data_IF_656159894029
#
_entry.id   IF_656159894029
#
_cell.length_a   1.000
_cell.length_b   1.000
_cell.length_c   1.000
_cell.angle_alpha   90.00
_cell.angle_beta   90.00
_cell.angle_gamma   90.00
#
_symmetry.space_group_name_H-M   'P 1'
#
loop_
_entity.id
_entity.type
_entity.pdbx_description
1 polymer ?
#
# COMPACT_ATOMS: atom_id res chain seq x y z
N UNK A 1 6.43 -6.17 -1.37
CA UNK A 1 5.19 -6.30 -1.85
C UNK A 1 4.16 -5.53 -1.52
N UNK A 2 4.32 -4.51 -0.38
CA UNK A 2 3.29 -3.57 0.04
C UNK A 2 2.66 -2.57 -1.58
N UNK A 3 3.18 -2.35 -1.87
CA UNK A 3 2.80 -1.24 -2.58
C UNK A 3 1.42 -1.92 -3.55
N UNK A 4 0.90 -2.80 -3.83
CA UNK A 4 0.11 -3.52 -4.65
C UNK A 4 -1.42 -3.61 -3.76
N UNK A 5 -1.35 -2.64 -2.55
CA UNK A 5 -2.03 -2.16 -1.88
C UNK A 5 -2.49 -0.96 -1.67
N UNK A 6 -1.13 -0.01 -1.34
CA UNK A 6 -1.38 1.35 -1.36
C UNK A 6 -0.96 2.57 -2.66
N UNK A 7 -0.78 3.54 -2.93
CA UNK A 7 -0.97 4.60 -3.83
C UNK A 7 -0.18 5.98 -3.97
N UNK A 8 0.40 6.41 -4.58
CA UNK A 8 1.05 8.18 -4.91
C UNK A 8 2.38 7.95 -4.83
N UNK A 9 3.10 9.27 -6.32
CA UNK A 9 5.40 9.49 -6.23
C UNK A 9 5.00 11.38 -6.02
N UNK A 10 6.62 10.99 -5.97
CA UNK A 10 7.58 12.75 -5.47
C UNK A 10 8.31 12.95 -6.69
N UNK A 11 8.10 14.19 -7.06
CA UNK A 11 8.89 15.23 -7.82
C UNK A 11 10.47 15.00 -8.37
N UNK A 12 10.76 15.24 -9.33
CA UNK A 12 12.03 15.70 -10.18
C UNK A 12 10.91 17.12 -10.35
N UNK A 13 11.72 18.47 -10.57
CA UNK A 13 11.40 19.61 -11.29
C UNK A 13 10.94 19.93 -12.39
N UNK A 14 9.64 20.90 -12.67
CA UNK A 14 9.08 20.64 -13.81
C UNK A 14 10.05 21.32 -14.97
N UNK A 15 9.42 20.64 -16.49
CA UNK A 15 9.95 21.33 -17.70
C UNK A 15 8.71 22.26 -18.45
N UNK A 16 8.50 23.15 -18.36
CA UNK A 16 7.83 23.96 -19.19
C UNK A 16 6.83 23.08 -20.82
N UNK A 17 5.80 22.93 -20.22
CA UNK A 17 5.38 22.79 -21.60
C UNK A 17 4.67 24.31 -22.49
N UNK A 18 4.55 23.91 -23.35
CA UNK A 18 3.86 24.69 -24.65
C UNK A 18 2.22 25.25 -24.18
N UNK A 19 2.04 26.31 -24.43
CA UNK A 19 0.71 26.85 -24.39
C UNK A 19 -0.10 26.49 -25.55
N UNK A 20 -0.83 25.86 -25.69
CA UNK A 20 -1.82 25.01 -26.83
C UNK A 20 -2.70 26.73 -26.91
N UNK A 21 -1.80 27.08 -28.44
CA UNK A 21 -3.26 28.06 -28.68
C UNK A 21 -4.88 28.02 -28.77
N UNK A 22 -5.24 28.77 -28.32
CA UNK A 22 -7.07 28.30 -28.51
C UNK A 22 -6.73 28.64 -30.13
N UNK A 23 -7.14 27.41 -31.36
CA UNK A 23 -7.71 27.64 -32.80
C UNK A 23 -9.16 27.29 -32.71
N UNK A 24 -9.99 28.06 -33.05
CA UNK A 24 -11.52 27.46 -33.09
C UNK A 24 -12.33 27.38 -34.00
N UNK A 25 -12.67 26.10 -33.99
CA UNK A 25 -14.04 26.09 -35.20
C UNK A 25 -15.23 25.08 -34.80
N UNK A 26 -16.69 25.61 -35.21
CA UNK A 26 -17.79 24.65 -35.54
C UNK A 26 -18.00 23.07 -34.95
N UNK A 27 -19.31 23.57 -33.40
CA UNK A 27 -20.52 23.05 -33.83
C UNK A 27 -20.65 21.95 -34.08
N UNK A 28 -21.17 20.88 -33.34
CA UNK A 28 -22.24 19.68 -33.28
C UNK A 28 -23.35 19.90 -32.63
N UNK A 29 -24.99 20.50 -32.66
CA UNK A 29 -25.90 20.44 -31.37
C UNK A 29 -25.95 18.89 -31.61
N UNK A 30 -26.71 18.27 -30.08
CA UNK A 30 -27.53 17.36 -30.13
C UNK A 30 -27.99 17.64 -28.77
N UNK A 31 -29.41 18.10 -28.96
CA UNK A 31 -30.08 17.68 -27.60
C UNK A 31 -30.99 16.64 -27.60
N UNK A 32 -31.49 15.44 -26.48
CA UNK A 32 -32.34 14.80 -26.80
C UNK A 32 -33.04 15.09 -24.78
N UNK A 33 -34.22 15.39 -24.77
CA UNK A 33 -35.02 15.94 -23.65
C UNK A 33 -36.49 15.02 -23.51
N UNK A 34 -36.71 14.06 -22.99
CA UNK A 34 -38.17 13.72 -23.00
C UNK A 34 -38.85 14.27 -21.10
N UNK A 35 -40.34 13.98 -21.18
CA UNK A 35 -40.94 14.49 -20.32
C UNK A 35 -41.99 13.78 -19.21
N UNK A 36 -41.53 13.73 -18.38
CA UNK A 36 -42.62 13.07 -17.00
C UNK A 36 -43.08 11.67 -16.97
N UNK A 37 -44.30 11.49 -16.11
CA UNK A 37 -44.98 12.90 -15.24
C UNK A 37 -44.78 12.07 -13.86
N UNK A 38 -45.68 12.71 -12.67
CA UNK A 38 -45.95 12.87 -11.33
C UNK A 38 -46.71 11.74 -10.43
N UNK A 39 -46.23 11.11 -9.49
CA UNK A 39 -47.39 11.25 -8.84
C UNK A 39 -46.98 10.72 -7.41
N UNK A 40 -47.87 11.16 -6.51
CA UNK A 40 -47.59 11.68 -4.62
C UNK A 40 -48.44 10.65 -4.01
N UNK A 41 -48.03 9.06 -3.15
CA UNK A 41 -49.04 8.95 -2.31
C UNK A 41 -48.23 9.70 -0.34
N UNK A 42 -48.79 10.14 0.06
CA UNK A 42 -48.66 9.89 1.66
C UNK A 42 -49.35 8.77 2.29
N UNK A 43 -48.83 8.14 3.48
CA UNK A 43 -49.73 7.23 4.08
C UNK A 43 -49.20 7.78 5.38
N UNK A 44 -50.31 7.94 6.33
CA UNK A 44 -50.30 8.36 7.66
C UNK A 44 -51.16 7.58 8.30
N UNK A 45 -50.25 7.36 9.52
CA UNK A 45 -50.68 6.05 10.01
C UNK A 45 -51.19 6.89 11.60
N UNK A 46 -51.73 7.29 12.58
CA UNK A 46 -51.51 7.05 14.19
C UNK A 46 -52.31 6.63 14.81
N UNK A 47 -52.13 6.07 16.14
CA UNK A 47 -52.87 6.40 17.07
C UNK A 47 -52.02 5.09 18.06
N UNK A 48 -52.54 5.12 19.69
CA UNK A 48 -51.73 4.37 20.15
C UNK A 48 -51.05 4.28 21.78
N UNK A 49 -51.97 5.26 22.39
CA UNK A 49 -51.01 5.63 23.80
C UNK A 49 -51.84 4.77 24.96
N UNK A 50 -50.89 4.32 25.73
CA UNK A 50 -51.74 3.67 27.02
C UNK A 50 -50.82 3.82 28.08
N UNK A 51 -51.40 4.04 29.25
CA UNK A 51 -50.81 4.34 30.67
C UNK A 51 -49.86 2.97 31.39
N UNK A 52 -49.00 2.84 32.11
CA UNK A 52 -49.27 1.52 32.78
C UNK A 52 -48.14 1.74 33.71
N UNK A 53 -48.58 1.56 35.28
CA UNK A 53 -47.83 2.53 36.15
C UNK A 53 -46.37 2.20 37.02
N UNK A 54 -45.60 2.64 36.71
CA UNK A 54 -44.55 2.63 38.06
C UNK A 54 -43.61 1.79 38.55
N UNK A 55 -42.65 1.50 38.36
CA UNK A 55 -41.20 1.50 39.57
C UNK A 55 -39.77 1.52 38.98
N UNK A 56 -39.50 2.77 39.45
CA UNK A 56 -38.17 3.64 38.98
C UNK A 56 -37.30 2.91 39.82
N UNK A 57 -36.22 1.91 39.67
CA UNK A 57 -35.25 1.43 40.74
C UNK A 57 -33.42 1.76 40.05
N UNK A 58 -33.29 3.11 40.21
CA UNK A 58 -31.75 3.50 40.15
C UNK A 58 -30.62 2.18 41.04
N UNK A 59 -29.78 1.41 40.18
CA UNK A 59 -28.92 0.97 40.55
C UNK A 59 -27.24 0.63 39.67
N UNK A 60 -26.30 1.08 39.33
CA UNK A 60 -25.38 0.96 38.28
C UNK A 60 -24.81 0.34 38.69
N UNK A 61 -23.95 -0.45 38.05
CA UNK A 61 -23.22 -1.53 37.28
C UNK A 61 -22.88 -1.91 36.51
N UNK A 62 -22.30 -2.44 35.14
CA UNK A 62 -21.14 -3.35 34.61
C UNK A 62 -22.56 -3.89 33.54
N UNK A 63 -23.27 -2.88 32.52
CA UNK A 63 -23.58 -3.83 31.14
C UNK A 63 -22.50 -3.55 30.05
N UNK A 64 -22.05 -5.01 29.92
CA UNK A 64 -21.00 -5.03 28.82
C UNK A 64 -21.26 -4.89 27.39
N UNK A 65 -20.78 -4.22 26.76
CA UNK A 65 -21.52 -4.07 25.02
C UNK A 65 -21.56 -4.76 24.44
N UNK A 66 -22.64 -5.52 23.54
CA UNK A 66 -23.02 -6.20 22.90
C UNK A 66 -21.90 -6.44 21.95
N UNK A 67 -21.04 -7.95 22.11
CA UNK A 67 -20.29 -8.66 21.09
C UNK A 67 -21.33 -8.90 19.77
N UNK A 68 -21.53 -7.76 18.92
CA UNK A 68 -21.59 -8.42 17.60
C UNK A 68 -20.87 -9.18 16.84
N UNK A 69 -21.82 -9.87 16.78
CA UNK A 69 -21.35 -11.80 15.83
C UNK A 69 -21.30 -11.21 14.54
N UNK A 70 -20.60 -10.32 13.92
CA UNK A 70 -20.85 -10.59 12.44
C UNK A 70 -20.02 -11.98 12.10
N UNK A 71 -20.83 -12.02 11.01
CA UNK A 71 -20.79 -13.69 10.58
C UNK A 71 -19.00 -13.45 9.85
N UNK A 72 -18.15 -14.67 9.77
CA UNK A 72 -16.97 -14.30 9.10
C UNK A 72 -17.00 -15.12 7.64
N UNK A 73 -17.16 -13.81 6.78
CA UNK A 73 -17.38 -13.77 5.35
C UNK A 73 -15.85 -14.03 4.61
N UNK A 74 -16.09 -15.64 4.47
CA UNK A 74 -14.63 -15.85 3.99
C UNK A 74 -13.76 -15.11 3.29
N UNK A 75 -12.94 -14.89 2.83
CA UNK A 75 -12.26 -13.76 2.43
C UNK A 75 -11.53 -14.44 1.01
N UNK A 76 -12.39 -14.23 0.22
CA UNK A 76 -12.00 -15.16 -1.21
C UNK A 76 -10.76 -14.77 -1.21
N UNK A 77 -10.16 -16.08 -2.34
CA UNK A 77 -8.59 -16.13 -2.35
C UNK A 77 -8.12 -15.93 -4.18
N UNK A 78 -8.77 -14.39 -4.27
CA UNK A 78 -8.12 -14.29 -5.97
C UNK A 78 -6.62 -14.00 -6.18
N UNK A 79 -6.33 -14.02 -7.20
CA UNK A 79 -4.55 -13.46 -7.73
C UNK A 79 -4.54 -11.97 -6.79
N UNK A 80 -5.57 -10.98 -6.78
CA UNK A 80 -5.62 -9.69 -6.23
C UNK A 80 -5.58 -9.77 -4.13
N UNK A 81 -5.88 -10.86 -4.04
CA UNK A 81 -6.27 -10.65 -2.46
C UNK A 81 -4.41 -10.79 -2.06
N UNK A 82 -4.09 -9.93 -1.32
CA UNK A 82 -2.85 -9.81 -0.13
C UNK A 82 -2.45 -11.68 0.57
N UNK A 83 -1.25 -11.78 0.21
CA UNK A 83 -1.08 -13.45 0.84
C UNK A 83 0.48 -13.06 1.53
N UNK A 84 0.84 -13.79 2.44
CA UNK A 84 2.35 -14.24 3.09
C UNK A 84 2.80 -14.49 2.18
N UNK A 85 4.14 -14.59 2.45
CA UNK A 85 5.32 -14.98 1.54
C UNK A 85 6.15 -15.39 2.33
N UNK A 86 7.10 -16.91 1.33
CA UNK A 86 8.07 -17.55 2.12
C UNK A 86 9.28 -17.60 0.94
N UNK A 87 10.34 -18.05 1.07
CA UNK A 87 11.23 -18.17 0.14
C UNK A 87 11.86 -19.62 0.82
N UNK A 88 13.14 -19.64 -0.36
CA UNK A 88 14.27 -20.78 0.07
C UNK A 88 15.13 -19.75 0.58
N UNK A 89 15.29 -20.03 2.19
CA UNK A 89 15.72 -19.58 2.84
C UNK A 89 17.95 -19.66 3.14
N UNK A 90 17.83 -21.13 2.37
CA UNK A 90 19.20 -21.77 2.15
C UNK A 90 19.78 -21.37 0.86
N UNK A 91 19.06 -21.16 -0.22
CA UNK A 91 19.28 -20.21 -1.31
C UNK A 91 19.63 -18.62 -1.45
N UNK A 92 18.96 -18.32 -0.29
CA UNK A 92 19.37 -16.86 0.44
C UNK A 92 20.67 -16.22 1.08
N UNK A 93 20.91 -17.77 1.93
CA UNK A 93 21.94 -17.84 2.82
C UNK A 93 23.08 -17.83 2.20
N UNK A 94 23.05 -18.57 1.15
CA UNK A 94 24.19 -18.86 -0.45
C UNK A 94 24.52 -17.53 -1.35
N UNK A 95 23.24 -16.95 -1.48
CA UNK A 95 24.08 -15.85 -1.78
C UNK A 95 24.00 -14.29 -1.27
N UNK A 96 23.94 -14.22 0.20
CA UNK A 96 24.70 -13.16 0.87
C UNK A 96 25.96 -14.07 1.74
N UNK A 97 26.41 -14.76 1.54
CA UNK A 97 27.49 -15.51 2.39
C UNK A 97 28.84 -14.61 1.79
N UNK A 98 29.43 -13.98 2.41
CA UNK A 98 30.49 -13.56 1.86
C UNK A 98 31.66 -14.04 1.74
N UNK A 99 31.58 -15.37 1.95
CA UNK A 99 32.78 -16.61 1.54
C UNK A 99 32.95 -17.59 0.24
N UNK A 100 31.07 -17.11 -0.01
CA UNK A 100 30.64 -17.67 -1.63
C UNK A 100 30.30 -16.57 -2.56
N UNK A 101 29.92 -15.48 -2.38
CA UNK A 101 29.59 -14.25 -3.20
C UNK A 101 31.00 -13.25 -3.17
N UNK A 102 31.99 -13.00 -4.05
CA UNK A 102 32.39 -12.14 -4.56
C UNK A 102 32.02 -10.59 -4.99
N UNK A 103 30.59 -10.55 -4.99
CA UNK A 103 29.99 -9.49 -5.84
C UNK A 103 29.42 -8.63 -4.70
N UNK A 104 29.63 -9.36 -3.12
CA UNK A 104 28.74 -8.61 -2.47
C UNK A 104 29.75 -7.25 -2.04
N UNK A 105 28.91 -6.11 -2.09
CA UNK A 105 29.83 -4.99 -1.89
C UNK A 105 29.42 -4.61 -0.36
N UNK A 106 30.45 -5.10 0.44
CA UNK A 106 29.75 -5.23 1.97
C UNK A 106 29.76 -3.53 2.72
N UNK A 107 31.11 -2.62 2.20
CA UNK A 107 30.65 -0.85 2.30
C UNK A 107 29.48 -0.22 1.17
N UNK A 108 28.61 -0.80 0.22
CA UNK A 108 27.63 -0.22 -0.18
C UNK A 108 26.69 -0.81 1.04
N UNK A 109 26.82 -1.92 1.58
CA UNK A 109 25.76 -2.41 2.79
C UNK A 109 26.09 -1.46 3.94
N UNK A 110 27.42 -1.06 4.60
CA UNK A 110 27.60 -0.71 5.80
C UNK A 110 26.86 0.81 5.81
N UNK A 111 27.08 1.10 4.39
CA UNK A 111 26.81 3.17 4.62
C UNK A 111 24.98 2.94 4.00
N UNK A 112 24.35 1.64 3.77
CA UNK A 112 23.16 1.62 4.05
C UNK A 112 22.73 1.06 5.22
N UNK A 113 22.92 0.53 6.44
CA UNK A 113 22.94 0.57 7.75
C UNK A 113 23.10 1.48 8.34
N UNK A 114 24.22 2.28 8.27
CA UNK A 114 24.06 3.79 8.93
C UNK A 114 22.99 4.45 8.75
N UNK A 115 22.68 4.32 7.41
CA UNK A 115 21.44 5.45 7.12
C UNK A 115 19.80 4.61 7.62
N UNK A 116 19.45 3.35 7.61
CA UNK A 116 18.86 2.46 8.75
C UNK A 116 18.68 3.04 9.85
N UNK A 117 19.99 3.31 10.40
CA UNK A 117 20.12 2.90 11.98
C UNK A 117 20.04 4.77 12.56
N UNK A 118 19.64 5.58 11.42
CA UNK A 118 19.55 6.97 11.70
C UNK A 118 18.37 7.18 11.98
N UNK A 119 17.22 6.26 11.71
CA UNK A 119 15.70 6.36 12.06
C UNK A 119 15.61 7.35 11.92
N UNK A 120 14.86 8.71 11.40
CA UNK A 120 14.70 9.52 10.57
C UNK A 120 13.29 9.61 11.48
N UNK A 121 12.35 8.22 11.12
CA UNK A 121 11.18 8.38 11.20
C UNK A 121 10.95 7.65 13.11
N UNK A 122 11.69 7.80 13.74
CA UNK A 122 11.37 7.32 15.48
C UNK A 122 10.18 7.75 15.70
N UNK A 123 9.85 9.05 15.39
CA UNK A 123 8.35 9.73 15.79
C UNK A 123 7.64 10.06 15.12
N UNK A 124 7.84 9.48 13.71
CA UNK A 124 6.54 10.13 13.07
C UNK A 124 5.62 9.73 12.97
N UNK A 125 5.61 8.13 13.53
CA UNK A 125 4.46 7.43 13.44
C UNK A 125 3.18 7.52 14.70
N UNK A 126 3.29 8.58 15.41
CA UNK A 126 2.36 9.50 16.46
C UNK A 126 1.26 10.02 16.16
N UNK A 127 0.42 9.29 16.18
CA UNK A 127 -1.18 9.61 16.26
C UNK A 127 -2.37 10.89 16.76
N UNK A 128 -2.46 11.70 16.27
CA UNK A 128 -3.26 13.00 16.94
C UNK A 128 -5.23 12.28 17.37
N UNK A 129 -5.71 13.97 17.99
CA UNK A 129 -7.07 13.22 17.79
C UNK A 129 -8.12 13.67 16.20
N UNK A 130 -7.45 14.08 15.68
CA UNK A 130 -8.20 14.04 14.38
C UNK A 130 -8.24 12.90 13.87
N UNK A 131 -7.83 12.08 13.77
CA UNK A 131 -7.74 10.71 13.47
C UNK A 131 -9.78 10.40 13.42
N UNK A 132 -9.61 10.23 14.84
CA UNK A 132 -11.01 9.15 15.34
C UNK A 132 -12.06 10.36 14.60
N UNK A 133 -12.10 11.19 15.01
CA UNK A 133 -13.06 12.48 14.28
C UNK A 133 -13.52 12.19 12.59
N UNK A 134 -12.07 12.06 11.78
CA UNK A 134 -12.43 11.68 10.14
C UNK A 134 -13.07 10.36 10.16
N UNK A 135 -12.74 9.45 10.82
CA UNK A 135 -13.01 8.01 10.62
C UNK A 135 -14.92 8.06 11.18
N UNK A 136 -15.20 8.97 11.89
CA UNK A 136 -16.47 9.49 12.34
C UNK A 136 -17.47 9.80 10.99
N UNK A 137 -16.50 10.42 10.89
CA UNK A 137 -17.71 11.18 9.58
C UNK A 137 -17.41 10.53 8.30
N UNK A 138 -16.43 9.75 8.04
CA UNK A 138 -16.65 8.45 6.40
C UNK A 138 -17.58 7.80 6.84
N UNK A 139 -18.67 7.73 6.01
CA UNK A 139 -19.89 6.80 5.63
C UNK A 139 -20.35 6.00 4.50
N UNK A 140 -20.99 5.68 4.43
CA UNK A 140 -22.01 5.16 3.37
C UNK A 140 -20.45 4.14 2.84
N UNK A 141 -20.61 3.99 1.43
CA UNK A 141 -19.70 3.55 0.54
C UNK A 141 -18.32 3.77 0.97
N UNK A 142 -17.49 4.84 0.95
CA UNK A 142 -16.29 5.39 0.76
C UNK A 142 -15.58 4.72 2.31
N UNK A 143 -16.75 4.77 3.43
CA UNK A 143 -16.69 3.82 4.56
C UNK A 143 -16.10 2.31 3.77
N UNK A 144 -16.65 1.61 3.58
CA UNK A 144 -16.42 0.42 3.51
C UNK A 144 -15.36 0.09 2.07
N UNK A 145 -14.84 1.07 1.06
CA UNK A 145 -14.10 1.29 0.69
C UNK A 145 -12.73 1.21 1.05
N UNK A 146 -12.53 2.67 2.31
CA UNK A 146 -11.35 2.80 3.07
C UNK A 146 -11.07 1.38 4.26
N UNK A 147 -12.07 1.12 4.58
CA UNK A 147 -12.12 0.10 5.53
C UNK A 147 -10.88 -1.53 4.73
N UNK A 148 -11.43 -1.29 3.26
CA UNK A 148 -10.96 -2.35 2.48
C UNK A 148 -9.89 -1.62 2.29
N UNK A 149 -9.19 -1.00 2.12
CA UNK A 149 -7.70 -0.04 2.22
C UNK A 149 -6.97 -0.21 2.99
N UNK A 150 -7.24 0.10 4.34
CA UNK A 150 -6.71 -0.43 5.58
C UNK A 150 -6.26 -1.18 5.99
N UNK A 151 -7.09 -2.67 5.74
CA UNK A 151 -7.06 -3.97 5.89
C UNK A 151 -6.21 -4.39 4.93
N UNK A 152 -6.30 -4.22 3.79
CA UNK A 152 -5.54 -4.82 2.58
C UNK A 152 -4.10 -4.35 2.96
N UNK A 153 -3.62 -3.26 3.08
CA UNK A 153 -2.51 -2.67 3.27
C UNK A 153 -1.47 -3.19 4.74
N UNK A 154 -2.58 -3.05 5.53
CA UNK A 154 -1.75 -3.74 6.90
C UNK A 154 -1.33 -5.33 6.72
N UNK A 155 -1.88 -6.19 6.09
CA UNK A 155 -2.19 -7.51 5.71
C UNK A 155 -0.83 -7.61 4.67
N UNK A 156 -0.62 -6.43 3.73
CA UNK A 156 0.50 -6.36 2.93
C UNK A 156 1.62 -6.19 3.95
N UNK A 157 1.76 -4.74 4.47
CA UNK A 157 3.14 -4.10 4.96
C UNK A 157 3.69 -5.75 6.22
N UNK A 158 2.30 -6.59 6.75
CA UNK A 158 2.28 -7.52 7.83
C UNK A 158 3.23 -8.51 7.46
N UNK A 159 2.89 -9.00 5.95
CA UNK A 159 4.08 -9.62 5.10
C UNK A 159 5.10 -9.34 4.94
N UNK A 160 5.32 -7.88 4.62
CA UNK A 160 7.02 -7.77 4.78
C UNK A 160 7.85 -7.72 5.77
N UNK A 161 7.21 -7.56 6.62
CA UNK A 161 7.63 -7.63 8.64
C UNK A 161 7.99 -8.89 8.83
N UNK A 162 7.19 -10.10 8.70
CA UNK A 162 7.54 -11.14 8.80
C UNK A 162 8.48 -12.32 7.84
N UNK A 163 8.54 -11.84 6.72
CA UNK A 163 9.73 -12.21 5.89
C UNK A 163 11.30 -11.81 5.66
N UNK A 164 11.14 -10.20 6.19
CA UNK A 164 12.54 -9.73 6.82
C UNK A 164 12.90 -9.89 7.83
N UNK A 165 12.05 -10.34 8.96
CA UNK A 165 12.52 -10.58 10.31
C UNK A 165 13.07 -11.97 10.65
N UNK A 166 12.31 -12.80 9.78
CA UNK A 166 12.66 -14.26 9.32
C UNK A 166 14.44 -14.12 8.78
N UNK A 167 14.70 -13.01 7.63
CA UNK A 167 15.91 -12.61 6.77
C UNK A 167 17.15 -12.63 7.77
N UNK A 168 16.14 -11.81 8.48
CA UNK A 168 17.23 -10.61 9.70
C UNK A 168 17.58 -11.90 10.92
N UNK A 169 16.87 -12.81 10.76
CA UNK A 169 17.08 -14.11 12.00
C UNK A 169 18.19 -14.90 11.63
N UNK A 170 17.94 -15.17 10.43
CA UNK A 170 18.53 -16.05 9.35
C UNK A 170 20.25 -15.97 8.91
N UNK A 171 20.18 -15.12 8.73
CA UNK A 171 21.36 -14.51 7.71
C UNK A 171 22.40 -13.60 8.98
N UNK A 172 22.26 -14.02 10.18
CA UNK A 172 23.39 -13.19 11.71
C UNK A 172 24.72 -14.11 11.34
N UNK A 173 24.96 -15.06 11.02
CA UNK A 173 26.06 -15.62 10.93
C UNK A 173 26.42 -15.73 9.39
N UNK A 174 26.13 -15.41 8.24
CA UNK A 174 26.40 -15.42 6.82
C UNK A 174 26.51 -14.35 6.26
N UNK A 175 25.86 -13.02 6.76
CA UNK A 175 26.81 -11.47 6.74
C UNK A 175 25.58 -11.16 7.70
N UNK A 176 26.34 -10.75 8.90
CA UNK A 176 25.93 -9.87 9.72
C UNK A 176 25.03 -8.47 9.62
N UNK A 177 26.02 -7.18 8.41
CA UNK A 177 25.58 -6.18 8.04
C UNK A 177 24.52 -6.22 7.34
N UNK A 178 24.02 -7.37 5.95
CA UNK A 178 22.75 -7.52 5.27
C UNK A 178 21.80 -7.98 6.44
N UNK A 179 21.73 -8.39 7.65
CA UNK A 179 20.74 -9.04 8.32
C UNK A 179 20.65 -8.33 9.12
N UNK A 180 21.00 -7.53 9.86
CA UNK A 180 21.00 -6.28 10.71
C UNK A 180 20.20 -4.79 9.61
N UNK A 181 20.25 -4.85 8.48
CA UNK A 181 19.60 -4.25 7.59
C UNK A 181 17.90 -4.86 7.67
N UNK A 182 18.34 -6.01 7.23
CA UNK A 182 16.65 -6.91 6.85
C UNK A 182 16.01 -6.53 8.84
N UNK A 183 16.57 -6.60 9.82
CA UNK A 183 16.37 -6.53 11.43
C UNK A 183 15.47 -5.20 11.39
N UNK A 184 15.96 -4.27 10.37
CA UNK A 184 15.91 -2.83 10.40
C UNK A 184 14.85 -2.29 10.02
N UNK A 185 14.66 -3.11 8.56
CA UNK A 185 13.82 -2.70 7.59
C UNK A 185 12.46 -3.57 7.90
N UNK A 186 12.34 -4.98 9.01
CA UNK A 186 11.30 -5.15 9.69
C UNK A 186 10.93 -4.30 10.65
N UNK A 187 11.49 -3.57 11.28
CA UNK A 187 11.22 -2.51 12.50
C UNK A 187 10.43 -1.62 11.60
N UNK A 188 10.52 -1.34 10.34
CA UNK A 188 9.94 -0.38 9.28
C UNK A 188 8.59 -0.65 9.17
N UNK A 189 8.68 -1.87 8.69
CA UNK A 189 7.04 -2.53 7.80
C UNK A 189 6.27 -2.74 9.71
N UNK A 190 7.65 -3.11 10.91
CA UNK A 190 6.13 -3.43 11.83
C UNK A 190 5.41 -2.49 11.99
N UNK A 191 6.20 -0.85 12.13
CA UNK A 191 5.50 0.70 12.36
C UNK A 191 4.32 0.89 11.33
N UNK A 192 5.02 0.12 10.16
CA UNK A 192 3.78 0.60 9.51
C UNK A 192 2.13 -0.05 8.94
N UNK A 193 2.58 -1.36 9.18
CA UNK A 193 1.46 -2.16 9.64
C UNK A 193 0.98 -2.16 11.12
N UNK A 194 1.18 -1.40 12.25
CA UNK A 194 1.10 -1.11 13.13
C UNK A 194 0.51 0.09 13.35
N UNK A 195 0.61 1.04 12.64
CA UNK A 195 -0.14 2.32 11.92
C UNK A 195 -1.38 2.10 11.58
N UNK A 196 -1.55 1.16 10.26
CA UNK A 196 -2.63 0.88 9.67
C UNK A 196 -3.36 0.17 10.64
N UNK A 197 -2.97 -1.06 11.33
CA UNK A 197 -3.61 -1.75 12.24
C UNK A 197 -4.72 -0.64 13.52
N UNK A 198 -4.00 0.60 13.96
CA UNK A 198 -4.34 1.56 14.66
C UNK A 198 -5.31 2.17 13.78
N UNK A 199 -5.53 2.36 12.52
CA UNK A 199 -6.13 3.11 12.00
C UNK A 199 -7.52 2.59 11.95
N UNK A 200 -7.23 0.71 11.68
CA UNK A 200 -8.58 0.60 11.33
C UNK A 200 -9.82 0.07 12.71
N UNK A 201 -8.84 0.86 13.79
CA UNK A 201 -9.39 1.04 15.48
C UNK A 201 -10.66 2.12 15.53
N UNK A 202 -10.34 2.77 15.14
CA UNK A 202 -11.01 4.30 14.88
C UNK A 202 -12.42 3.69 14.23
N UNK A 203 -12.51 2.68 12.79
CA UNK A 203 -14.15 2.10 12.48
C UNK A 203 -14.07 1.42 13.31
N UNK A 204 -13.58 1.35 15.04
CA UNK A 204 -13.96 -0.06 15.63
C UNK A 204 -13.72 -1.69 14.69
N UNK A 205 -12.55 -1.58 14.31
CA UNK A 205 -11.77 -3.15 13.57
C UNK A 205 -10.58 -3.30 14.35
N UNK A 206 -10.13 -4.10 14.20
CA UNK A 206 -8.50 -4.36 14.53
C UNK A 206 -8.09 -6.07 13.76
N UNK A 207 -7.39 -5.95 13.48
CA UNK A 207 -7.15 -7.09 13.10
C UNK A 207 -5.72 -7.53 13.71
N UNK A 208 -6.53 -9.20 14.29
CA UNK A 208 -5.26 -9.88 15.01
C UNK A 208 -4.13 -10.30 13.98
N UNK A 209 -3.35 -9.70 14.06
CA UNK A 209 -1.63 -9.74 13.16
C UNK A 209 -1.23 -11.37 13.69
N UNK A 210 -1.29 -11.44 14.82
CA UNK A 210 -0.86 -13.09 15.67
C UNK A 210 -1.63 -14.41 15.45
N UNK A 211 -3.00 -14.19 15.02
CA UNK A 211 -3.72 -15.15 14.44
C UNK A 211 -3.79 -15.45 13.26
N UNK A 212 -3.06 -14.30 12.08
CA UNK A 212 -3.01 -14.03 10.67
C UNK A 212 -1.98 -15.16 10.35
N UNK A 213 -0.95 -14.86 11.27
CA UNK A 213 0.36 -15.85 10.83
C UNK A 213 0.57 -17.42 10.89
N UNK A 214 -0.74 -17.83 11.80
CA UNK A 214 -1.14 -19.29 12.24
C UNK A 214 -1.94 -19.97 11.10
N UNK A 215 -3.00 -18.99 10.17
CA UNK A 215 -4.36 -19.48 9.83
C UNK A 215 -3.62 -19.16 7.82
N UNK A 216 -3.14 -17.92 7.75
CA UNK A 216 -2.65 -17.87 6.20
C UNK A 216 -1.84 -19.00 5.82
N UNK A 217 -2.14 -19.00 4.30
CA UNK A 217 -0.95 -20.01 3.55
C UNK A 217 0.43 -19.32 3.09
N UNK A 218 1.09 -19.99 3.47
CA UNK A 218 2.22 -19.14 3.07
C UNK A 218 2.78 -19.51 1.35
N UNK A 219 2.68 -18.61 0.36
CA UNK A 219 3.46 -18.35 -0.57
C UNK A 219 4.61 -18.63 -1.63
N UNK A 220 5.64 -19.86 -1.70
CA UNK A 220 6.35 -19.86 -1.41
C UNK A 220 6.98 -18.86 -3.22
N UNK A 221 8.03 -17.76 -3.27
CA UNK A 221 9.24 -17.66 -3.99
C UNK A 221 10.48 -17.86 -3.84
N UNK A 222 11.18 -18.15 -5.19
CA UNK A 222 12.37 -18.14 -5.23
C UNK A 222 13.06 -16.52 -5.00
N UNK A 223 14.06 -16.82 -4.56
CA UNK A 223 14.76 -15.82 -3.95
C UNK A 223 15.11 -14.68 -5.32
N UNK A 224 15.46 -14.98 -6.52
CA UNK A 224 15.42 -13.72 -7.44
C UNK A 224 13.92 -13.35 -7.99
N UNK A 225 13.02 -14.29 -7.69
CA UNK A 225 11.58 -13.09 -7.80
C UNK A 225 11.19 -12.80 -6.96
N UNK A 226 11.53 -12.96 -5.59
CA UNK A 226 11.64 -12.10 -4.61
C UNK A 226 12.18 -10.55 -5.07
N UNK A 227 13.39 -10.42 -5.16
CA UNK A 227 14.30 -9.31 -5.50
C UNK A 227 13.75 -8.24 -6.92
N UNK A 228 13.00 -8.98 -7.52
CA UNK A 228 12.70 -8.17 -8.61
C UNK A 228 11.20 -7.88 -8.46
N UNK A 229 9.89 -8.64 -7.30
CA UNK A 229 8.81 -8.14 -7.19
C UNK A 229 9.30 -7.45 -6.05
N UNK A 230 9.95 -7.25 -5.19
CA UNK A 230 10.06 -6.40 -3.93
C UNK A 230 10.79 -5.38 -4.55
N UNK A 231 11.93 -5.45 -5.28
CA UNK A 231 12.58 -3.85 -5.94
C UNK A 231 11.57 -3.23 -7.04
N UNK A 232 10.51 -3.99 -7.39
CA UNK A 232 9.48 -3.28 -7.85
C UNK A 232 8.69 -2.65 -6.97
N UNK A 233 7.59 -3.57 -6.18
CA UNK A 233 6.84 -2.82 -5.24
C UNK A 233 7.35 -1.88 -4.26
N UNK A 234 8.81 -1.86 -4.18
CA UNK A 234 9.38 -0.54 -3.79
C UNK A 234 9.30 0.54 -4.06
N UNK A 235 10.10 0.54 -5.19
CA UNK A 235 10.24 1.76 -6.67
C UNK A 235 8.78 2.24 -6.74
N UNK A 236 8.20 0.92 -7.31
CA UNK A 236 6.43 1.03 -7.24
C UNK A 236 6.00 1.54 -5.77
N UNK A 237 6.03 1.50 -5.08
CA UNK A 237 5.73 2.01 -3.73
C UNK A 237 5.87 3.42 -3.22
N UNK A 238 7.01 3.70 -3.71
CA UNK A 238 7.63 5.52 -3.52
C UNK A 238 6.71 6.58 -4.69
N UNK A 239 7.19 5.67 -6.09
CA UNK A 239 5.24 5.97 -6.46
C UNK A 239 4.55 6.12 -5.93
N UNK A 240 3.92 4.93 -4.94
CA UNK A 240 2.99 4.69 -4.79
C UNK A 240 2.14 5.07 -2.86
N UNK A 241 2.82 6.38 -2.77
CA UNK A 241 2.36 7.16 -1.26
C UNK A 241 2.37 8.30 -1.77
N UNK A 242 3.00 9.14 -2.34
CA UNK A 242 3.46 10.79 -2.16
C UNK A 242 2.46 11.85 -3.12
N UNK A 243 2.49 11.55 -4.43
CA UNK A 243 1.36 12.02 -5.11
C UNK A 243 0.09 12.31 -4.16
N UNK A 244 -0.82 11.31 -3.60
CA UNK A 244 -1.84 11.07 -2.70
C UNK A 244 -1.55 12.64 -1.74
N UNK A 245 -0.73 12.40 -1.14
CA UNK A 245 -0.16 13.54 -0.41
C UNK A 245 -0.01 14.74 -1.18
N UNK A 246 0.14 14.82 -1.99
CA UNK A 246 0.41 16.00 -3.19
C UNK A 246 -1.06 16.27 -3.43
N UNK A 247 -1.45 15.47 -4.42
CA UNK A 247 -3.07 15.55 -4.49
C UNK A 247 -3.43 15.84 -3.65
N UNK A 248 -3.64 15.74 -2.27
CA UNK A 248 -4.39 16.19 -1.39
C UNK A 248 -4.24 17.59 -0.51
N UNK A 249 -2.59 17.81 -0.60
CA UNK A 249 -2.49 18.65 -0.12
C UNK A 249 -2.55 19.84 -0.93
N UNK A 250 -2.82 20.02 -2.60
CA UNK A 250 -3.08 20.82 -3.47
C UNK A 250 -4.96 21.23 -3.55
N UNK A 251 -5.55 20.01 -2.86
CA UNK A 251 -6.67 19.62 -2.93
C UNK A 251 -7.75 18.98 -1.28
N UNK A 252 -7.34 20.09 -0.46
CA UNK A 252 -7.74 19.36 1.00
C UNK A 252 -8.65 18.64 1.16
N UNK A 253 -10.07 19.35 0.26
CA UNK A 253 -11.20 19.14 0.50
C UNK A 253 -11.60 17.32 0.22
N UNK A 254 -10.32 16.84 -0.44
CA UNK A 254 -10.60 15.23 -0.54
C UNK A 254 -9.77 14.54 0.58
N UNK A 255 -9.39 15.28 1.52
CA UNK A 255 -8.54 14.44 2.10
C UNK A 255 -9.58 14.20 3.51
N UNK A 256 -10.08 12.79 3.16
CA UNK A 256 -11.14 12.12 4.01
C UNK A 256 -10.39 11.62 4.96
N UNK A 257 -9.56 11.03 5.66
CA UNK A 257 -8.66 11.00 6.65
C UNK A 257 -7.52 11.45 6.49
N UNK A 258 -6.47 11.54 8.18
CA UNK A 258 -5.05 12.11 8.39
C UNK A 258 -4.19 11.39 7.89
N UNK A 259 -4.19 9.74 7.44
CA UNK A 259 -3.25 8.70 7.36
C UNK A 259 -2.31 9.47 5.82
N UNK A 260 -2.96 10.14 5.08
CA UNK A 260 -2.10 10.96 3.68
C UNK A 260 -0.97 11.79 4.39
N UNK A 261 -1.37 12.37 5.27
CA UNK A 261 -0.60 13.59 6.19
C UNK A 261 0.98 12.71 6.40
N UNK A 262 0.72 11.91 6.59
CA UNK A 262 1.97 10.66 7.03
C UNK A 262 2.40 10.17 6.02
N UNK A 263 2.33 9.84 4.30
CA UNK A 263 2.98 9.71 3.81
C UNK A 263 4.18 10.30 2.98
N UNK A 264 4.10 11.55 2.82
CA UNK A 264 6.07 12.07 2.73
C UNK A 264 6.83 11.48 3.61
N UNK A 265 7.02 11.05 4.41
CA UNK A 265 8.28 10.69 5.55
C UNK A 265 8.05 9.09 5.50
N UNK A 266 6.83 8.24 5.34
CA UNK A 266 6.32 6.87 4.68
C UNK A 266 7.56 6.62 3.77
N UNK A 267 7.19 7.36 2.10
CA UNK A 267 7.86 7.15 1.10
C UNK A 267 9.87 7.36 1.34
N UNK A 268 10.10 7.63 2.76
CA UNK A 268 11.52 7.71 2.27
C UNK A 268 12.01 6.65 3.05
N UNK A 269 11.28 5.47 3.95
CA UNK A 269 11.31 4.48 4.11
C UNK A 269 11.45 3.59 2.97
N UNK A 270 9.91 3.61 2.20
CA UNK A 270 9.81 2.95 1.30
C UNK A 270 11.61 2.84 0.02
N UNK A 271 11.80 4.00 0.21
CA UNK A 271 13.30 4.53 -0.77
C UNK A 271 14.51 4.28 -0.31
N UNK A 272 14.77 4.24 0.83
CA UNK A 272 15.80 3.26 1.56
C UNK A 272 15.84 1.85 1.55
N UNK A 273 14.33 1.20 1.50
CA UNK A 273 13.67 -0.50 1.59
C UNK A 273 14.21 -0.39 -0.05
N UNK A 274 14.02 0.24 -1.29
CA UNK A 274 13.78 0.03 -2.69
C UNK A 274 15.77 0.21 -3.12
N UNK A 275 16.81 1.16 -2.56
CA UNK A 275 17.79 1.35 -2.47
C UNK A 275 18.74 0.14 -1.76
N UNK A 276 18.20 -0.35 -0.64
CA UNK A 276 18.94 -1.78 -0.37
C UNK A 276 18.62 -2.57 -1.15
N UNK A 277 17.25 -3.11 -1.81
CA UNK A 277 17.25 -3.97 -2.46
C UNK A 277 17.75 -3.73 -4.12
N UNK A 278 18.23 -2.84 -4.33
CA UNK A 278 19.47 -2.52 -5.42
C UNK A 278 20.49 -2.63 -5.35
N UNK A 279 21.05 -2.40 -4.17
CA UNK A 279 22.70 -2.93 -4.22
C UNK A 279 22.63 -4.38 -3.81
N UNK A 280 21.21 -5.06 -2.90
CA UNK A 280 20.99 -6.92 -3.08
C UNK A 280 21.22 -6.99 -4.64
N UNK A 281 20.79 -6.44 -5.74
CA UNK A 281 20.65 -6.77 -6.54
C UNK A 281 21.48 -6.45 -7.74
N UNK A 282 22.20 -5.48 -7.04
CA UNK A 282 23.77 -5.31 -7.85
C UNK A 282 24.90 -6.41 -7.30
N UNK A 283 24.75 -7.02 -6.12
CA UNK A 283 25.53 -8.09 -5.68
C UNK A 283 25.48 -8.90 -6.30
N UNK A 284 24.50 -9.49 -7.22
CA UNK A 284 23.70 -10.87 -7.81
C UNK A 284 23.84 -10.51 -9.72
N UNK A 285 24.78 -10.24 -10.05
CA UNK A 285 24.65 -10.33 -11.85
C UNK A 285 24.17 -10.67 -12.48
N UNK A 286 23.96 -12.03 -12.01
CA UNK A 286 23.16 -13.15 -12.19
C UNK A 286 21.70 -13.43 -12.79
N UNK A 287 21.31 -11.87 -11.77
CA UNK A 287 20.08 -11.76 -11.68
C UNK A 287 19.46 -9.80 -12.74
N UNK A 288 20.78 -9.78 -13.20
CA UNK A 288 20.58 -8.06 -14.16
C UNK A 288 21.42 -8.72 -15.32
N UNK A 289 22.11 -9.45 -15.62
CA UNK A 289 23.18 -9.08 -16.91
C UNK A 289 23.15 -10.01 -17.97
N UNK A 290 22.48 -11.22 -17.91
CA UNK A 290 22.29 -12.49 -19.04
C UNK A 290 21.04 -11.91 -19.67
N UNK A 291 20.40 -12.94 -20.74
CA UNK A 291 19.25 -12.70 -21.64
C UNK A 291 18.40 -13.24 -20.77
N UNK A 292 18.12 -13.95 -19.51
CA UNK A 292 16.92 -14.70 -18.67
C UNK A 292 16.92 -13.80 -17.83
N UNK A 293 17.74 -13.14 -17.60
CA UNK A 293 17.39 -11.52 -16.13
C UNK A 293 16.38 -10.38 -16.72
N UNK A 294 17.51 -10.33 -17.94
CA UNK A 294 16.54 -9.42 -18.93
C UNK A 294 14.89 -9.54 -18.93
N UNK A 295 14.87 -10.82 -19.59
CA UNK A 295 12.95 -11.51 -20.06
C UNK A 295 12.26 -11.62 -19.03
N UNK A 296 13.41 -11.82 -17.71
CA UNK A 296 12.18 -11.74 -15.84
C UNK A 296 11.88 -10.67 -16.00
N UNK A 297 12.97 -9.52 -15.98
CA UNK A 297 12.93 -8.11 -15.46
C UNK A 297 11.73 -7.02 -16.00
N UNK A 298 11.83 -7.91 -17.49
CA UNK A 298 10.71 -7.34 -18.63
C UNK A 298 8.99 -7.93 -17.90
N UNK A 299 9.32 -9.35 -17.48
CA UNK A 299 8.07 -10.46 -17.33
C UNK A 299 7.33 -10.00 -15.81
N UNK A 300 8.25 -9.36 -14.71
CA UNK A 300 8.04 -8.75 -13.60
C UNK A 300 7.43 -7.71 -13.70
N UNK A 301 8.11 -6.29 -14.51
CA UNK A 301 7.87 -5.10 -14.88
C UNK A 301 6.45 -5.31 -15.59
N UNK A 302 6.18 -5.68 -16.35
CA UNK A 302 4.89 -5.89 -16.75
C UNK A 302 3.75 -6.60 -16.28
N UNK A 303 3.82 -7.99 -15.87
CA UNK A 303 3.11 -8.66 -14.36
C UNK A 303 2.89 -7.82 -13.59
N UNK A 304 4.13 -6.99 -12.69
CA UNK A 304 3.36 -6.29 -11.72
C UNK A 304 2.77 -4.84 -12.19
N UNK A 305 2.64 -4.33 -13.33
CA UNK A 305 2.10 -2.58 -13.95
C UNK A 305 0.34 -3.60 -13.73
N UNK A 306 0.43 -4.33 -14.73
CA UNK A 306 -0.91 -5.31 -15.18
C UNK A 306 -1.69 -5.83 -13.73
N UNK A 307 -1.20 -6.16 -13.24
CA UNK A 307 -1.84 -6.57 -11.76
C UNK A 307 -2.00 -5.25 -10.86
N UNK A 308 -1.16 -4.25 -11.22
CA UNK A 308 -1.75 -2.57 -10.55
C UNK A 308 -2.73 -2.24 -10.81
N UNK A 309 -3.13 -1.94 -12.47
CA UNK A 309 -3.81 -1.36 -13.05
C UNK A 309 -5.22 -2.08 -12.78
N UNK A 310 -5.25 -3.75 -12.56
CA UNK A 310 -6.35 -4.53 -12.51
C UNK A 310 -6.87 -4.13 -11.34
N UNK A 311 -6.08 -4.45 -10.20
CA UNK A 311 -6.52 -4.27 -8.36
C UNK A 311 -6.91 -2.16 -8.55
N UNK A 312 -6.62 -1.42 -8.83
CA UNK A 312 -6.78 0.01 -9.06
C UNK A 312 -8.13 0.36 -10.10
N UNK A 313 -8.03 -0.11 -10.80
CA UNK A 313 -9.49 -0.08 -12.01
C UNK A 313 -10.48 -0.85 -11.01
N UNK A 314 -10.37 -2.37 -10.05
CA UNK A 314 -11.52 -2.65 -9.69
C UNK A 314 -11.79 -1.96 -8.18
N UNK A 315 -10.89 -0.70 -7.94
CA UNK A 315 -10.87 0.10 -6.84
C UNK A 315 -11.15 1.46 -7.18
N UNK A 316 -11.95 1.75 -8.10
CA UNK A 316 -12.07 3.17 -9.52
C UNK A 316 -12.67 4.01 -8.04
N UNK A 317 -13.51 3.58 -7.37
CA UNK A 317 -14.81 4.58 -6.24
C UNK A 317 -13.86 4.80 -5.01
N UNK A 318 -12.58 4.18 -4.96
CA UNK A 318 -11.55 4.72 -4.01
C UNK A 318 -10.88 6.38 -4.09
N UNK A 319 -10.16 5.95 -5.60
CA UNK A 319 -9.62 7.30 -6.66
C UNK A 319 -10.87 8.52 -6.49
N UNK A 320 -11.69 7.89 -6.99
CA UNK A 320 -12.60 9.28 -7.49
C UNK A 320 -13.26 9.62 -5.75
N UNK A 321 -13.27 8.91 -5.00
CA UNK A 321 -14.03 9.06 -3.45
C UNK A 321 -12.56 10.26 -2.93
N UNK A 322 -11.55 10.05 -3.41
CA UNK A 322 -10.05 11.23 -3.22
C UNK A 322 -9.97 12.21 -4.17
N UNK A 323 -10.74 12.14 -5.09
CA UNK A 323 -10.51 13.47 -6.19
C UNK A 323 -9.55 12.94 -7.95
N UNK A 324 -9.46 11.99 -7.45
CA UNK A 324 -9.23 11.69 -8.96
C UNK A 324 -9.32 10.80 -9.75
N UNK A 325 -9.36 10.53 -11.38
CA UNK A 325 -8.97 9.72 -11.96
C UNK A 325 -7.96 8.73 -12.30
N UNK A 326 -8.80 6.98 -11.55
CA UNK A 326 -7.76 5.74 -11.63
C UNK A 326 -6.94 5.92 -13.01
N UNK A 327 -7.44 5.88 -13.73
CA UNK A 327 -6.42 5.56 -14.93
C UNK A 327 -5.80 6.63 -15.25
N UNK A 328 -5.62 7.80 -15.46
CA UNK A 328 -4.83 8.95 -15.41
C UNK A 328 -3.26 8.53 -14.13
N UNK A 329 -3.99 8.57 -13.49
CA UNK A 329 -3.55 7.92 -12.00
C UNK A 329 -2.03 6.78 -12.37
N UNK A 330 -3.05 5.76 -12.46
CA UNK A 330 -2.11 4.69 -12.68
C UNK A 330 -1.34 4.60 -13.87
N UNK A 331 -1.51 5.51 -14.97
CA UNK A 331 -0.46 5.97 -15.84
C UNK A 331 0.60 6.68 -15.75
N UNK A 332 -0.01 7.64 -14.51
CA UNK A 332 1.18 8.73 -14.13
C UNK A 332 2.35 7.60 -13.56
N UNK A 333 1.84 7.00 -12.33
CA UNK A 333 2.86 5.77 -11.70
C UNK A 333 3.98 4.87 -12.33
N UNK A 334 3.06 3.72 -13.62
CA UNK A 334 3.90 3.52 -15.05
C UNK A 334 4.80 4.41 -15.53
N UNK A 335 4.63 5.32 -15.88
CA UNK A 335 5.72 6.44 -16.49
C UNK A 335 6.66 7.62 -15.78
N UNK A 336 6.45 7.25 -14.00
CA UNK A 336 7.50 8.18 -13.54
C UNK A 336 8.17 7.04 -13.06
N UNK A 337 7.66 5.60 -12.90
CA UNK A 337 8.36 4.55 -12.09
C UNK A 337 9.55 3.95 -13.28
N UNK A 338 9.18 4.39 -14.74
CA UNK A 338 9.45 3.62 -15.78
C UNK A 338 10.66 4.43 -15.74
N UNK A 339 11.01 6.21 -15.99
CA UNK A 339 11.63 6.51 -15.65
C UNK A 339 13.04 6.89 -14.53
N UNK A 340 12.49 5.93 -13.43
CA UNK A 340 13.49 6.19 -12.44
C UNK A 340 14.23 4.41 -12.47
N UNK A 341 13.63 3.55 -13.49
CA UNK A 341 14.24 2.22 -12.77
C UNK A 341 15.29 2.34 -14.09
N UNK A 342 16.53 1.74 -13.45
CA UNK A 342 17.79 1.86 -13.80
C UNK A 342 18.56 1.55 -15.38
N UNK A 343 17.27 0.41 -15.97
CA UNK A 343 17.37 -0.52 -17.20
C UNK A 343 16.92 0.29 -18.41
N UNK A 344 17.07 1.35 -18.37
CA UNK A 344 15.94 2.84 -19.59
C UNK A 344 16.17 1.79 -20.99
N UNK A 345 17.19 0.62 -21.28
CA UNK A 345 17.08 0.08 -22.57
C UNK A 345 16.64 -1.02 -22.65
N UNK A 346 16.19 -1.81 -20.90
CA UNK A 346 15.44 -2.85 -20.82
C UNK A 346 14.07 -2.72 -21.10
N UNK A 347 13.03 -1.75 -20.91
CA UNK A 347 11.65 -2.35 -20.76
C UNK A 347 11.09 -1.46 -21.68
N UNK A 348 10.70 -0.43 -22.34
CA UNK A 348 9.82 0.05 -22.57
C UNK A 348 10.08 1.43 -23.90
N UNK A 349 11.10 1.22 -24.03
CA UNK A 349 11.20 2.28 -25.17
C UNK A 349 11.39 1.23 -26.48
N UNK A 350 10.36 0.38 -26.67
CA UNK A 350 10.43 -0.91 -28.12
C UNK A 350 8.80 -1.40 -27.79
N UNK A 351 8.57 -0.76 -27.27
CA UNK A 351 6.68 -0.74 -27.28
C UNK A 351 5.77 0.47 -27.62
#
# INVERSE_FOLDING_TARGET
MAAMACSMGTTVAPRAMVALESTTSSLANYRVSFVGPISRRSALVAFGAGNGSSRVTMAAAGAAAPKNKGGKKEIDESLLTPRFYTTDFDEMEQLFNVEINKNLNEAEFESLLAEFKADYNQTHFVRNPEFKSAADNIQGPLRQIFIEFLERSCTAEFSGFLLYKELGRRLKKTNPVVAEIFTLMSRDEARHAGFLNKGLSDFNLSLDLGFLTKTRKYTFFKPQFIFYATYLSEKIGYWRYITIFRHLKQNPEYQCYPIFKYFENWCQDENRHGDFFSALMKAQPQFLNDWKAKLWARFFCLSVYVTMYLNDVQRTSFYEGIGLNTRDFDMHVIVEVSFTLPCRSCALNEL
#
